data_IF_648412812749
#
_entry.id   IF_648412812749
#
_cell.length_a   1.000
_cell.length_b   1.000
_cell.length_c   1.000
_cell.angle_alpha   90.00
_cell.angle_beta   90.00
_cell.angle_gamma   90.00
#
_symmetry.space_group_name_H-M   'P 1'
#
loop_
_entity.id
_entity.type
_entity.pdbx_description
1 polymer ?
#
# COMPACT_ATOMS: atom_id res chain seq x y z
N UNK A 1 18.55 3.08 22.29
CA UNK A 1 18.33 2.58 20.76
C UNK A 1 16.88 2.36 20.52
N UNK A 2 16.67 3.16 19.68
CA UNK A 2 15.47 3.38 19.27
C UNK A 2 14.83 1.71 17.71
N UNK A 3 14.59 0.58 19.18
CA UNK A 3 13.76 -0.15 18.27
C UNK A 3 12.84 0.55 17.48
N UNK A 4 12.54 0.48 16.33
CA UNK A 4 11.18 0.35 15.34
C UNK A 4 10.62 -0.97 15.65
N UNK A 5 9.35 -0.50 16.11
CA UNK A 5 8.78 -1.76 16.28
C UNK A 5 7.41 -1.54 14.86
N UNK A 6 7.51 -2.75 14.36
CA UNK A 6 6.94 -3.13 12.70
C UNK A 6 5.96 -3.75 13.42
N UNK A 7 4.93 -3.66 12.53
CA UNK A 7 3.40 -4.70 12.28
C UNK A 7 3.07 -4.70 11.26
N UNK A 8 3.01 -6.20 10.55
CA UNK A 8 3.58 -6.27 9.05
C UNK A 8 1.84 -7.18 8.81
N UNK A 9 0.90 -6.86 8.37
CA UNK A 9 0.04 -7.35 7.61
C UNK A 9 0.13 -8.32 6.84
N UNK A 10 0.25 -9.76 6.99
CA UNK A 10 0.82 -10.68 6.10
C UNK A 10 -0.23 -11.44 4.89
N UNK A 11 -1.61 -10.97 5.47
CA UNK A 11 -2.81 -11.50 5.14
C UNK A 11 -4.19 -10.75 5.71
N UNK A 12 -5.02 -10.61 4.46
CA UNK A 12 -6.65 -10.02 4.70
C UNK A 12 -7.14 -11.02 3.88
N UNK A 13 -8.09 -11.42 4.52
CA UNK A 13 -9.55 -11.51 3.72
C UNK A 13 -10.44 -11.33 4.55
N UNK A 14 -12.08 -11.34 4.16
CA UNK A 14 -13.12 -10.92 4.54
C UNK A 14 -12.97 -11.58 6.19
N UNK A 15 -13.76 -10.28 7.49
CA UNK A 15 -13.50 -11.49 8.40
C UNK A 15 -11.98 -12.09 9.26
N UNK A 16 -11.01 -12.16 8.34
CA UNK A 16 -9.82 -12.64 9.24
C UNK A 16 -8.55 -11.89 8.69
N UNK A 17 -7.64 -11.62 9.77
CA UNK A 17 -6.42 -10.54 9.34
C UNK A 17 -5.17 -11.90 10.06
N UNK A 18 -4.51 -11.79 9.10
CA UNK A 18 -2.51 -12.58 9.94
C UNK A 18 -2.29 -11.18 9.88
N UNK A 19 -0.93 -11.27 11.05
CA UNK A 19 -0.47 -9.81 11.17
C UNK A 19 0.47 -10.47 11.59
N UNK A 20 2.14 -10.05 11.30
CA UNK A 20 3.67 -10.54 11.70
C UNK A 20 3.52 -9.04 12.24
N UNK A 21 4.59 -9.58 13.68
CA UNK A 21 5.04 -8.87 14.64
C UNK A 21 6.90 -8.62 14.29
N UNK A 22 7.54 -7.81 14.04
CA UNK A 22 9.37 -7.79 14.00
C UNK A 22 9.72 -8.32 15.19
N UNK A 23 9.04 -8.05 16.26
CA UNK A 23 9.41 -8.51 17.91
C UNK A 23 8.77 -9.18 18.84
N UNK A 24 8.93 -10.35 19.22
CA UNK A 24 8.32 -11.18 20.09
C UNK A 24 7.64 -10.63 20.97
N UNK A 25 6.46 -10.03 21.36
CA UNK A 25 5.93 -9.48 22.42
C UNK A 25 6.09 -9.90 23.88
N UNK A 26 6.10 -8.79 24.89
CA UNK A 26 6.25 -9.37 26.22
C UNK A 26 5.45 -10.54 26.90
N UNK A 27 4.48 -9.87 26.68
CA UNK A 27 3.31 -10.37 27.06
C UNK A 27 2.44 -11.07 26.15
N UNK A 28 2.56 -11.82 25.43
CA UNK A 28 1.57 -12.75 24.49
C UNK A 28 -0.36 -12.53 25.11
N UNK A 29 -0.09 -13.18 25.68
CA UNK A 29 -1.66 -13.49 26.55
C UNK A 29 -2.28 -12.41 26.92
N UNK A 30 -1.36 -11.29 27.78
CA UNK A 30 -2.50 -9.69 27.91
C UNK A 30 -2.80 -9.32 26.64
N UNK A 31 -1.91 -9.25 25.63
CA UNK A 31 -2.12 -8.81 24.51
C UNK A 31 -3.40 -9.39 23.49
N UNK A 32 -3.28 -10.92 23.68
CA UNK A 32 -4.44 -11.78 22.74
C UNK A 32 -6.04 -10.93 23.71
N UNK A 33 -5.66 -11.27 24.88
CA UNK A 33 -6.84 -11.03 25.75
C UNK A 33 -7.53 -9.49 25.65
N UNK A 34 -6.73 -8.07 25.37
CA UNK A 34 -6.94 -7.12 25.11
C UNK A 34 -7.62 -7.16 23.54
N UNK A 35 -7.32 -7.33 22.79
CA UNK A 35 -7.82 -7.56 21.36
C UNK A 35 -8.84 -8.63 21.67
N UNK A 36 -9.13 -9.63 21.92
CA UNK A 36 -10.58 -10.43 21.43
C UNK A 36 -11.36 -9.90 23.10
N UNK A 37 -11.22 -9.00 23.80
CA UNK A 37 -11.94 -8.32 24.52
C UNK A 37 -13.18 -7.68 24.31
N UNK A 38 -12.99 -6.85 22.32
CA UNK A 38 -13.86 -6.36 22.17
C UNK A 38 -14.70 -6.90 21.15
N UNK A 39 -16.17 -6.23 21.13
CA UNK A 39 -17.53 -6.65 20.37
C UNK A 39 -16.95 -6.78 18.94
N UNK A 40 -17.32 -7.67 18.09
CA UNK A 40 -17.15 -8.06 16.48
C UNK A 40 -15.73 -8.64 16.26
N UNK A 41 -14.69 -8.95 17.91
CA UNK A 41 -13.46 -9.96 17.66
C UNK A 41 -13.85 -11.06 18.38
N UNK A 42 -14.25 -12.70 17.20
CA UNK A 42 -14.58 -14.02 17.38
C UNK A 42 -13.18 -14.08 17.96
N UNK A 43 -11.86 -14.48 17.73
CA UNK A 43 -11.25 -15.25 18.09
C UNK A 43 -9.72 -14.67 17.60
N UNK A 44 -8.99 -14.30 18.67
CA UNK A 44 -7.02 -13.94 18.30
C UNK A 44 -6.12 -15.30 18.88
N UNK A 45 -5.48 -15.79 18.26
CA UNK A 45 -4.52 -16.47 18.36
C UNK A 45 -3.15 -16.41 18.04
N UNK A 46 -1.65 -16.06 18.98
CA UNK A 46 -0.49 -15.97 18.43
C UNK A 46 0.33 -16.88 18.52
N UNK A 47 1.00 -17.08 17.70
CA UNK A 47 2.06 -18.26 17.03
C UNK A 47 3.71 -17.83 17.55
N UNK A 48 4.30 -17.62 18.36
CA UNK A 48 5.22 -17.29 19.20
C UNK A 48 6.36 -17.88 17.56
N UNK A 49 6.36 -19.19 17.30
CA UNK A 49 7.29 -19.59 16.56
C UNK A 49 7.46 -18.68 15.01
N UNK A 50 6.45 -18.00 14.61
CA UNK A 50 6.45 -17.39 13.63
C UNK A 50 6.39 -15.76 13.45
N UNK A 51 5.42 -15.55 15.29
CA UNK A 51 5.47 -13.93 15.47
C UNK A 51 4.30 -13.39 14.99
N UNK A 52 3.20 -14.71 14.11
CA UNK A 52 2.24 -13.98 13.96
C UNK A 52 0.97 -14.12 14.63
N UNK A 53 0.31 -13.33 14.59
CA UNK A 53 -1.10 -13.13 15.19
C UNK A 53 -2.10 -13.41 13.97
N UNK A 54 -3.18 -13.93 14.50
CA UNK A 54 -4.28 -14.39 13.52
C UNK A 54 -5.58 -13.98 14.60
N UNK A 55 -6.41 -13.02 13.20
CA UNK A 55 -7.66 -12.80 14.21
C UNK A 55 -8.94 -12.34 13.10
N UNK A 56 -10.04 -13.18 14.01
CA UNK A 56 -11.42 -13.43 13.26
C UNK A 56 -12.28 -12.25 13.56
N UNK A 57 -12.92 -12.12 13.21
CA UNK A 57 -13.80 -10.43 13.33
C UNK A 57 -15.07 -10.61 12.70
N UNK A 58 -15.79 -10.20 13.08
CA UNK A 58 -17.36 -9.57 12.47
C UNK A 58 -17.24 -7.94 11.85
N UNK A 59 -17.07 -7.90 10.53
CA UNK A 59 -17.09 -7.10 9.85
C UNK A 59 -18.44 -6.37 10.11
N UNK A 60 -19.21 -6.40 10.13
CA UNK A 60 -20.69 -5.85 10.62
C UNK A 60 -20.71 -5.02 12.06
N UNK A 61 -19.69 -5.20 12.69
CA UNK A 61 -19.49 -4.99 14.58
C UNK A 61 -18.24 -4.30 14.63
N UNK A 62 -17.11 -4.84 13.49
CA UNK A 62 -16.15 -4.25 13.42
C UNK A 62 -15.14 -3.73 12.53
N UNK A 63 -14.69 -2.88 12.29
CA UNK A 63 -14.01 -2.42 10.80
C UNK A 63 -12.55 -3.06 11.51
N UNK A 64 -12.07 -3.43 9.86
CA UNK A 64 -10.19 -3.64 10.09
C UNK A 64 -9.77 -2.99 10.19
N UNK A 65 -9.61 -1.16 10.06
CA UNK A 65 -9.03 -0.27 10.18
C UNK A 65 -8.72 -0.05 12.20
N UNK A 66 -9.72 -0.80 13.03
CA UNK A 66 -9.93 -0.16 14.38
C UNK A 66 -9.42 -1.75 14.96
N UNK A 67 -9.67 -3.09 14.26
CA UNK A 67 -8.50 -4.30 14.54
C UNK A 67 -7.05 -3.88 14.33
N UNK A 68 -7.21 -2.81 13.35
CA UNK A 68 -5.07 -2.71 13.47
C UNK A 68 -4.63 -1.86 14.25
N UNK A 69 -5.44 -0.85 14.34
CA UNK A 69 -4.74 0.00 15.68
C UNK A 69 -4.92 -0.58 17.12
N UNK A 70 -6.08 -1.49 17.35
CA UNK A 70 -6.24 -2.00 18.45
C UNK A 70 -5.09 -3.08 18.31
N UNK A 71 -4.63 -3.89 17.40
CA UNK A 71 -3.19 -4.90 17.65
C UNK A 71 -1.90 -4.03 17.81
N UNK A 72 -1.98 -3.00 17.12
CA UNK A 72 -0.87 -2.03 17.12
C UNK A 72 -0.63 -1.18 18.35
N UNK A 73 -1.73 -1.33 19.10
CA UNK A 73 -1.65 -0.59 20.33
C UNK A 73 -1.22 -1.76 21.19
N UNK A 74 -1.70 -2.55 21.50
CA UNK A 74 -1.25 -3.83 22.52
C UNK A 74 -0.32 -4.02 22.26
N UNK A 75 0.03 -4.45 21.16
CA UNK A 75 1.81 -4.75 21.04
C UNK A 75 2.79 -3.71 21.35
N UNK A 76 2.10 -2.12 21.26
CA UNK A 76 2.72 -0.72 21.75
C UNK A 76 3.19 -1.05 23.01
N UNK A 77 1.99 -1.25 24.12
CA UNK A 77 1.68 -1.39 25.58
C UNK A 77 2.57 -2.19 25.83
N UNK A 78 2.51 -3.35 25.34
CA UNK A 78 3.53 -4.48 25.68
C UNK A 78 5.11 -4.25 25.69
N UNK A 79 5.42 -2.96 24.81
CA UNK A 79 7.08 -2.64 24.73
C UNK A 79 6.88 -1.16 25.13
N UNK A 80 6.47 -0.82 26.02
CA UNK A 80 6.48 0.35 27.03
C UNK A 80 6.08 1.73 26.19
N UNK A 81 5.56 1.40 25.34
CA UNK A 81 4.45 2.54 24.69
C UNK A 81 5.36 2.70 23.28
N UNK A 82 6.02 2.01 23.17
CA UNK A 82 7.06 2.45 21.82
C UNK A 82 6.54 2.59 20.68
N UNK A 83 6.77 3.55 19.18
CA UNK A 83 5.91 3.47 18.36
C UNK A 83 6.06 2.28 17.22
N UNK A 84 5.03 1.93 16.82
CA UNK A 84 5.14 1.53 15.71
C UNK A 84 4.52 1.68 14.34
N UNK A 85 5.29 0.94 13.66
CA UNK A 85 4.87 1.19 12.39
C UNK A 85 3.99 0.26 11.33
N UNK A 86 3.05 0.63 10.98
CA UNK A 86 1.89 -0.82 10.53
C UNK A 86 2.46 -0.33 9.23
N UNK A 87 2.86 -1.39 8.44
CA UNK A 87 3.45 -1.86 7.41
C UNK A 87 1.86 -3.02 6.77
N UNK A 88 0.94 -2.20 5.35
CA UNK A 88 0.35 -3.22 5.27
C UNK A 88 1.49 -4.18 3.96
N UNK A 89 1.63 -5.04 3.77
CA UNK A 89 2.26 -5.62 3.27
C UNK A 89 1.28 -5.84 1.59
N UNK A 90 1.12 -4.54 0.77
CA UNK A 90 1.31 -4.31 -0.11
C UNK A 90 2.54 -4.93 -0.65
N UNK A 91 2.30 -6.02 -1.88
CA UNK A 91 3.36 -6.43 -1.98
C UNK A 91 4.61 -5.21 -3.12
N UNK A 92 5.45 -4.82 -1.69
CA UNK A 92 6.39 -4.19 -2.59
C UNK A 92 7.33 -4.57 -3.68
N UNK A 93 6.42 -4.61 -5.05
CA UNK A 93 6.79 -4.36 -6.42
C UNK A 93 6.73 -2.76 -6.55
N UNK A 94 7.97 -2.02 -6.10
CA UNK A 94 8.42 -0.83 -6.72
C UNK A 94 8.32 -1.27 -8.10
N UNK A 95 8.20 0.20 -8.50
CA UNK A 95 8.21 0.14 -10.05
C UNK A 95 9.96 0.67 -10.00
N UNK A 96 10.76 -0.47 -10.74
CA UNK A 96 11.84 -0.11 -10.80
C UNK A 96 12.41 1.28 -11.53
N UNK A 97 13.17 1.61 -11.24
CA UNK A 97 13.85 2.79 -11.95
C UNK A 97 13.65 2.65 -13.78
N UNK A 98 14.10 1.72 -14.20
CA UNK A 98 13.67 1.56 -15.28
C UNK A 98 12.59 1.47 -16.15
N UNK A 99 11.56 0.88 -15.79
CA UNK A 99 10.33 1.07 -16.24
C UNK A 99 9.25 2.14 -15.92
N UNK A 100 9.67 2.74 -14.97
CA UNK A 100 9.92 4.52 -14.83
C UNK A 100 9.98 5.37 -15.80
N UNK A 101 11.61 5.24 -15.98
CA UNK A 101 12.20 5.82 -17.47
C UNK A 101 11.37 5.29 -18.72
N UNK A 102 10.97 3.78 -19.08
CA UNK A 102 10.06 3.16 -19.85
C UNK A 102 8.91 4.09 -20.47
N UNK A 103 8.47 4.53 -19.61
CA UNK A 103 6.96 4.78 -19.20
C UNK A 103 7.27 7.17 -19.41
N UNK A 104 8.00 7.07 -19.46
CA UNK A 104 8.56 8.68 -19.52
C UNK A 104 9.03 8.49 -20.99
N UNK A 105 9.36 7.78 -21.45
CA UNK A 105 9.84 7.66 -22.83
C UNK A 105 8.45 7.40 -23.86
N UNK A 106 7.62 6.54 -23.17
CA UNK A 106 6.76 6.07 -23.92
C UNK A 106 5.72 7.93 -23.79
N UNK A 107 5.68 8.28 -22.82
CA UNK A 107 4.58 9.26 -22.82
C UNK A 107 4.88 10.00 -23.71
N UNK A 108 6.27 10.67 -24.01
CA UNK A 108 6.95 11.54 -24.54
C UNK A 108 6.97 11.33 -25.91
N UNK A 109 6.98 10.27 -26.28
CA UNK A 109 7.01 9.66 -27.74
C UNK A 109 5.69 9.53 -28.19
N UNK A 110 4.46 9.14 -27.27
CA UNK A 110 2.82 9.40 -27.41
C UNK A 110 2.76 10.64 -27.80
N UNK A 111 3.31 11.97 -26.98
CA UNK A 111 2.76 13.40 -27.34
C UNK A 111 3.43 13.98 -28.71
N UNK A 112 4.67 13.52 -28.81
CA UNK A 112 5.40 14.18 -30.00
C UNK A 112 4.32 13.29 -31.13
N UNK A 113 3.99 12.08 -31.46
CA UNK A 113 2.78 11.59 -32.27
C UNK A 113 1.61 12.50 -32.34
N UNK A 114 1.33 12.87 -31.34
CA UNK A 114 -0.30 13.48 -31.56
C UNK A 114 0.87 15.22 -31.63
N UNK A 115 1.77 15.82 -31.13
CA UNK A 115 1.94 17.12 -32.01
C UNK A 115 2.62 17.30 -33.15
N UNK A 116 3.09 16.43 -33.60
CA UNK A 116 3.65 15.54 -35.20
C UNK A 116 3.24 15.97 -36.18
N UNK A 117 2.94 17.05 -36.87
CA UNK A 117 2.30 16.95 -38.58
C UNK A 117 2.79 15.26 -39.01
N UNK A 118 1.97 14.71 -39.80
CA UNK A 118 1.96 13.47 -40.84
C UNK A 118 3.37 13.48 -41.32
N UNK A 119 4.51 14.46 -41.87
CA UNK A 119 5.64 14.51 -42.36
C UNK A 119 6.79 14.36 -41.12
N UNK A 120 6.47 14.53 -40.58
CA UNK A 120 7.90 14.87 -39.36
C UNK A 120 7.99 13.72 -38.12
N UNK A 121 7.17 12.21 -38.45
CA UNK A 121 7.23 11.57 -37.06
C UNK A 121 8.99 11.02 -37.33
N UNK A 122 9.58 11.24 -36.09
CA UNK A 122 11.21 11.15 -35.80
C UNK A 122 10.89 9.16 -35.98
N UNK A 123 11.45 9.01 -36.51
CA UNK A 123 11.84 7.70 -37.07
C UNK A 123 11.73 6.26 -35.61
N UNK A 124 12.86 7.53 -35.24
CA UNK A 124 14.25 6.76 -33.71
C UNK A 124 13.54 6.74 -32.77
N UNK A 125 12.39 7.18 -32.20
CA UNK A 125 11.72 7.34 -31.17
C UNK A 125 11.20 6.49 -30.71
N UNK A 126 10.20 5.14 -31.61
CA UNK A 126 9.63 4.05 -31.62
C UNK A 126 10.51 2.77 -31.24
N UNK A 127 11.76 3.19 -31.37
CA UNK A 127 13.06 2.14 -31.40
C UNK A 127 13.73 2.22 -30.06
N UNK A 128 14.17 3.47 -29.42
CA UNK A 128 14.31 3.96 -28.31
C UNK A 128 13.07 3.59 -27.08
N UNK A 129 11.66 3.68 -27.46
CA UNK A 129 10.80 2.89 -25.93
C UNK A 129 10.55 2.16 -26.39
N UNK A 130 10.75 1.08 -27.25
CA UNK A 130 11.30 -0.27 -27.43
C UNK A 130 12.07 -0.90 -26.65
N UNK A 131 13.26 -0.25 -26.62
CA UNK A 131 14.55 -0.37 -26.36
C UNK A 131 14.51 -0.61 -24.51
N UNK A 132 13.72 0.91 -24.18
CA UNK A 132 14.07 0.55 -22.91
C UNK A 132 12.54 -0.10 -22.31
N UNK A 133 11.96 -0.39 -22.78
CA UNK A 133 10.41 -1.38 -22.38
C UNK A 133 10.94 -2.76 -22.78
N UNK A 134 11.82 -3.04 -23.02
CA UNK A 134 11.94 -4.07 -23.65
C UNK A 134 13.55 -4.36 -21.91
N UNK A 135 14.14 -3.63 -22.23
CA UNK A 135 14.81 -3.73 -20.60
C UNK A 135 14.52 -3.92 -19.56
N UNK A 136 13.07 -3.29 -19.17
CA UNK A 136 12.83 -2.67 -17.57
C UNK A 136 12.03 -4.13 -17.71
N UNK A 137 11.44 -4.87 -18.75
CA UNK A 137 10.46 -6.08 -18.31
C UNK A 137 11.93 -7.28 -18.39
N UNK A 138 12.87 -7.32 -19.55
CA UNK A 138 13.71 -8.00 -18.86
C UNK A 138 14.59 -8.04 -17.56
N UNK A 139 14.54 -6.90 -16.83
CA UNK A 139 15.09 -6.71 -15.25
C UNK A 139 14.36 -7.27 -14.89
N UNK A 140 12.48 -7.27 -14.59
CA UNK A 140 10.95 -7.26 -13.93
C UNK A 140 11.14 -8.71 -13.46
N UNK A 141 11.22 -9.34 -14.83
CA UNK A 141 11.34 -10.96 -14.98
C UNK A 141 12.47 -11.81 -14.15
N UNK A 142 13.75 -11.15 -14.72
CA UNK A 142 14.83 -11.77 -13.94
C UNK A 142 14.95 -11.66 -12.23
N UNK A 143 13.95 -10.10 -11.71
CA UNK A 143 13.88 -10.09 -10.19
C UNK A 143 12.87 -10.92 -9.77
N UNK A 144 11.70 -11.12 -10.11
CA UNK A 144 10.85 -11.88 -9.72
C UNK A 144 11.13 -13.72 -10.25
N UNK A 145 11.59 -14.19 -11.32
CA UNK A 145 12.61 -15.10 -11.19
C UNK A 145 13.52 -15.75 -10.16
N UNK A 146 14.25 -15.07 -10.00
CA UNK A 146 15.08 -15.17 -8.42
C UNK A 146 14.71 -14.80 -7.30
N UNK A 147 13.29 -14.33 -7.23
CA UNK A 147 12.88 -13.91 -5.92
C UNK A 147 11.72 -14.92 -6.13
N UNK A 148 10.77 -15.81 -6.46
CA UNK A 148 9.41 -16.52 -6.54
C UNK A 148 9.97 -18.06 -7.07
N UNK A 149 10.57 -18.08 -8.41
CA UNK A 149 10.97 -19.00 -8.84
C UNK A 149 10.06 -19.71 -10.32
N UNK A 150 9.00 -18.60 -10.01
CA UNK A 150 7.96 -18.93 -11.17
C UNK A 150 7.91 -17.94 -12.42
N UNK A 151 8.08 -18.20 -13.52
CA UNK A 151 7.47 -17.40 -14.54
C UNK A 151 6.15 -16.74 -14.91
N UNK A 152 5.99 -15.19 -14.82
CA UNK A 152 4.56 -14.49 -14.68
C UNK A 152 4.23 -14.55 -16.55
N UNK A 153 2.94 -14.29 -16.55
CA UNK A 153 2.56 -14.21 -18.00
C UNK A 153 3.44 -12.75 -18.71
N UNK A 154 4.42 -12.22 -18.14
CA UNK A 154 4.20 -10.82 -18.85
C UNK A 154 5.38 -11.39 -19.36
N UNK A 155 6.05 -12.77 -19.39
CA UNK A 155 7.55 -13.03 -20.63
C UNK A 155 6.02 -13.29 -22.18
N UNK A 156 5.21 -13.33 -22.19
CA UNK A 156 4.40 -13.61 -23.36
C UNK A 156 4.73 -12.30 -23.94
N UNK A 157 4.47 -11.33 -23.25
CA UNK A 157 4.64 -9.58 -23.85
C UNK A 157 6.09 -9.52 -24.76
N UNK A 158 7.38 -9.67 -23.81
CA UNK A 158 8.41 -9.79 -24.38
C UNK A 158 8.50 -10.51 -25.75
N UNK A 159 7.92 -11.71 -26.13
CA UNK A 159 7.81 -12.04 -27.31
C UNK A 159 7.02 -11.46 -28.03
N UNK A 160 5.98 -10.69 -28.09
CA UNK A 160 5.30 -10.04 -28.78
C UNK A 160 6.31 -8.54 -29.06
N UNK A 161 6.80 -7.51 -28.17
CA UNK A 161 7.52 -6.59 -27.87
C UNK A 161 8.80 -7.38 -29.22
N UNK A 162 9.48 -8.03 -29.03
CA UNK A 162 10.42 -8.23 -30.28
C UNK A 162 10.11 -8.73 -31.42
N UNK A 163 9.37 -9.44 -31.59
CA UNK A 163 8.30 -9.13 -33.04
C UNK A 163 7.86 -8.36 -33.44
N UNK A 164 7.84 -6.62 -32.67
CA UNK A 164 7.31 -5.63 -33.55
C UNK A 164 8.78 -4.84 -33.71
N UNK A 165 10.04 -5.32 -33.30
CA UNK A 165 10.73 -4.81 -34.32
C UNK A 165 11.12 -5.27 -35.55
N UNK A 166 10.39 -6.43 -35.96
CA UNK A 166 10.46 -6.73 -37.52
C UNK A 166 9.66 -6.28 -38.12
N UNK A 167 8.33 -6.16 -37.65
CA UNK A 167 6.98 -5.39 -38.48
C UNK A 167 7.07 -3.82 -38.20
N UNK A 168 8.05 -2.93 -37.29
CA UNK A 168 7.84 -1.66 -37.84
C UNK A 168 6.77 -1.43 -36.19
N UNK A 169 6.40 -1.57 -36.11
CA UNK A 169 4.75 -1.12 -35.01
C UNK A 169 5.70 -1.48 -33.67
N UNK A 170 6.84 -0.58 -33.35
CA UNK A 170 7.61 -1.49 -31.94
C UNK A 170 6.64 -0.06 -30.74
N UNK A 171 6.13 1.02 -31.49
CA UNK A 171 5.62 2.22 -29.80
C UNK A 171 4.21 1.50 -29.49
N UNK A 172 3.57 0.60 -30.13
CA UNK A 172 2.56 0.46 -29.81
C UNK A 172 2.85 -1.08 -28.90
N UNK A 173 3.60 -2.10 -29.75
CA UNK A 173 3.79 -2.88 -29.24
C UNK A 173 4.84 -2.91 -27.77
N UNK A 174 4.88 -1.91 -27.41
CA UNK A 174 5.76 -1.26 -26.41
C UNK A 174 4.88 -1.16 -25.21
N UNK A 175 3.66 -0.13 -25.91
CA UNK A 175 2.68 0.41 -25.15
C UNK A 175 2.29 -0.81 -24.45
N UNK A 176 1.48 -1.51 -25.28
CA UNK A 176 0.78 -2.92 -24.41
C UNK A 176 1.83 -3.56 -23.48
N UNK A 177 3.02 -4.10 -23.89
CA UNK A 177 3.94 -4.79 -23.25
C UNK A 177 4.06 -4.05 -21.93
N UNK A 178 4.80 -2.67 -21.92
CA UNK A 178 4.25 -1.85 -20.84
C UNK A 178 3.33 -1.77 -19.73
N UNK A 179 2.35 -1.55 -20.56
CA UNK A 179 1.15 -2.08 -19.39
C UNK A 179 0.27 -3.30 -19.24
N UNK A 180 1.16 -4.20 -19.93
CA UNK A 180 0.75 -5.70 -19.23
C UNK A 180 1.56 -6.48 -18.03
N UNK A 181 2.70 -5.51 -17.69
CA UNK A 181 3.78 -6.20 -17.09
C UNK A 181 3.47 -4.96 -15.93
N UNK A 182 3.51 -4.21 -16.01
CA UNK A 182 3.69 -2.57 -14.83
C UNK A 182 2.38 -2.26 -14.60
N UNK A 183 1.26 -2.57 -15.84
CA UNK A 183 -0.07 -1.66 -15.54
C UNK A 183 -0.58 -1.95 -13.72
N UNK A 184 -0.27 -3.35 -13.51
CA UNK A 184 -1.21 -3.32 -12.24
C UNK A 184 -0.52 -3.00 -11.40
N UNK A 185 1.01 -2.22 -11.38
CA UNK A 185 1.37 -1.43 -10.25
C UNK A 185 1.19 -0.39 -10.16
N UNK A 186 0.72 0.33 -11.28
CA UNK A 186 -0.24 1.50 -11.21
C UNK A 186 -1.82 1.40 -10.74
N UNK A 187 -2.52 0.84 -10.11
CA UNK A 187 -3.28 0.44 -9.39
C UNK A 187 -2.88 -0.33 -8.19
N UNK A 188 -2.38 -1.07 -7.47
CA UNK A 188 -2.06 -0.73 -6.33
C UNK A 188 -1.11 0.64 -6.33
N UNK A 189 -2.16 0.73 -4.86
CA UNK A 189 -1.45 2.13 -3.98
C UNK A 189 -0.37 1.41 -3.48
N UNK A 190 0.62 2.51 -3.33
CA UNK A 190 1.71 2.61 -2.42
C UNK A 190 1.37 1.88 -0.96
N UNK A 191 2.11 1.16 -0.83
CA UNK A 191 2.24 0.95 0.44
C UNK A 191 1.91 1.86 1.77
N UNK A 192 0.98 2.14 2.08
CA UNK A 192 0.58 3.15 3.58
C UNK A 192 1.57 3.17 4.95
N UNK A 193 2.51 2.94 4.82
CA UNK A 193 3.29 2.86 6.08
C UNK A 193 2.61 4.06 6.69
N UNK A 194 1.94 3.55 7.64
CA UNK A 194 1.23 4.45 8.81
C UNK A 194 2.71 4.08 10.13
N UNK A 195 2.62 5.50 10.76
CA UNK A 195 3.44 5.05 12.12
C UNK A 195 2.23 5.53 13.27
N UNK A 196 2.09 4.47 14.24
CA UNK A 196 1.14 4.50 15.21
C UNK A 196 2.29 5.05 16.10
N UNK A 197 2.17 6.64 17.01
CA UNK A 197 2.96 6.96 18.10
C UNK A 197 1.01 6.64 19.19
N UNK A 198 1.57 5.72 20.17
CA UNK A 198 0.39 6.00 20.99
C UNK A 198 0.91 6.97 22.73
N UNK A 199 -0.04 7.52 23.16
CA UNK A 199 0.16 8.65 24.40
C UNK A 199 -0.32 8.14 24.68
N UNK A 200 -0.26 8.01 26.42
CA UNK A 200 -1.48 7.38 27.53
C UNK A 200 -2.30 9.34 28.16
N UNK A 201 -3.49 8.95 27.91
CA UNK A 201 -4.16 10.04 27.99
C UNK A 201 -4.30 10.37 29.27
N UNK A 202 -4.01 9.85 30.32
CA UNK A 202 -4.15 9.77 31.91
C UNK A 202 -3.46 8.99 32.62
N UNK A 203 -2.15 10.14 33.36
CA UNK A 203 -0.89 9.21 33.87
C UNK A 203 -1.54 8.36 35.68
N UNK A 204 -2.80 8.63 35.63
CA UNK A 204 -3.08 7.38 36.83
C UNK A 204 -4.52 6.25 36.08
N UNK A 205 -4.30 5.53 35.22
CA UNK A 205 -4.85 4.08 34.64
C UNK A 205 -5.30 3.51 35.81
N UNK A 206 -6.81 3.38 35.90
CA UNK A 206 -7.47 2.87 37.29
C UNK A 206 -7.48 1.48 35.94
N UNK A 207 -7.88 0.49 36.81
CA UNK A 207 -7.55 -0.80 36.11
C UNK A 207 -9.18 -1.58 35.26
N UNK A 208 -9.64 -0.46 34.77
CA UNK A 208 -10.92 -0.76 34.39
C UNK A 208 -11.46 -0.14 32.82
N UNK A 209 -10.48 1.03 32.93
CA UNK A 209 -11.04 1.78 31.53
C UNK A 209 -9.77 3.31 31.75
N UNK A 210 -8.84 2.34 30.96
CA UNK A 210 -7.34 2.85 30.26
C UNK A 210 -7.64 3.53 29.04
N UNK A 211 -7.73 5.35 28.72
CA UNK A 211 -7.74 5.64 27.52
C UNK A 211 -6.58 5.42 26.87
N UNK A 212 -6.54 5.56 25.93
CA UNK A 212 -5.26 6.00 24.96
C UNK A 212 -5.62 6.92 23.77
N UNK A 213 -4.81 7.52 23.55
CA UNK A 213 -4.43 8.92 22.64
C UNK A 213 -3.32 8.16 21.18
N UNK A 214 -4.06 8.14 20.19
CA UNK A 214 -2.63 7.45 19.11
C UNK A 214 -2.90 8.82 18.03
N UNK A 215 -1.50 9.12 17.85
CA UNK A 215 -1.21 9.75 16.69
C UNK A 215 -1.12 8.95 15.26
N UNK A 216 -1.72 9.02 14.58
CA UNK A 216 -1.49 8.18 12.88
C UNK A 216 -0.64 9.00 12.12
N UNK A 217 0.42 8.74 11.46
CA UNK A 217 1.10 9.63 10.36
C UNK A 217 1.27 9.07 9.24
N UNK A 218 1.34 8.79 7.95
CA UNK A 218 1.58 8.75 6.87
C UNK A 218 2.87 9.15 7.15
N UNK A 219 4.05 7.48 6.78
CA UNK A 219 5.42 7.82 6.19
C UNK A 219 5.77 7.56 5.09
N UNK A 220 5.81 8.28 4.21
CA UNK A 220 5.11 8.30 2.29
C UNK A 220 6.70 8.46 2.19
N UNK A 221 7.34 7.44 1.71
CA UNK A 221 8.88 6.71 1.55
C UNK A 221 8.44 6.87 0.37
N UNK A 222 7.68 7.23 -0.89
CA UNK A 222 7.67 7.46 -2.12
C UNK A 222 8.21 8.12 -2.98
N UNK A 223 9.41 7.71 -3.64
CA UNK A 223 10.04 8.27 -4.49
C UNK A 223 9.35 9.21 -5.15
N UNK A 224 9.87 10.55 -6.17
CA UNK A 224 8.87 11.51 -6.65
C UNK A 224 8.36 11.14 -7.86
N UNK A 225 8.92 9.88 -8.56
CA UNK A 225 8.88 9.05 -9.83
C UNK A 225 7.59 8.11 -9.71
N UNK A 226 7.34 7.91 -8.33
CA UNK A 226 6.24 7.27 -7.92
C UNK A 226 4.97 7.77 -7.93
N UNK A 227 4.92 9.00 -7.33
CA UNK A 227 4.28 9.97 -6.71
C UNK A 227 3.43 10.64 -8.33
N UNK A 228 4.60 10.76 -9.24
CA UNK A 228 4.06 10.98 -10.53
C UNK A 228 3.49 10.40 -11.18
N UNK A 229 4.04 8.77 -11.06
CA UNK A 229 3.10 7.63 -12.27
C UNK A 229 1.35 7.31 -11.31
N UNK A 230 1.50 7.76 -10.17
CA UNK A 230 0.16 7.18 -9.37
C UNK A 230 -1.15 8.80 -9.54
N UNK A 231 -0.15 9.81 -10.21
CA UNK A 231 -0.99 10.97 -10.93
C UNK A 231 -1.87 11.28 -11.76
N UNK A 232 -1.65 10.19 -12.65
CA UNK A 232 -2.15 9.76 -13.95
C UNK A 232 -3.06 8.68 -13.90
N UNK A 233 -3.06 7.76 -13.02
CA UNK A 233 -4.51 6.69 -12.77
C UNK A 233 -5.61 7.60 -12.36
N UNK A 234 -4.67 8.36 -11.42
CA UNK A 234 -6.20 9.43 -10.60
C UNK A 234 -6.66 10.41 -11.00
N UNK A 235 -5.85 11.04 -12.19
CA UNK A 235 -6.63 12.07 -12.99
C UNK A 235 -7.29 11.60 -13.45
N UNK A 236 -7.28 10.30 -14.52
CA UNK A 236 -8.12 9.91 -15.64
C UNK A 236 -9.22 8.48 -14.69
N UNK A 237 -9.04 8.58 -13.47
CA UNK A 237 -9.99 7.89 -12.70
C UNK A 237 -11.16 9.37 -12.65
N UNK A 238 -10.54 10.69 -12.29
CA UNK A 238 -11.22 11.47 -12.06
C UNK A 238 -12.19 12.27 -12.81
N UNK A 239 -11.29 12.30 -14.21
CA UNK A 239 -12.16 12.08 -15.81
C UNK A 239 -13.33 10.94 -16.00
N UNK A 240 -13.09 9.43 -15.10
CA UNK A 240 -13.59 8.37 -15.60
C UNK A 240 -15.12 8.45 -14.73
N UNK A 241 -14.64 9.00 -13.01
CA UNK A 241 -15.79 9.39 -12.15
C UNK A 241 -17.11 10.04 -12.34
N UNK A 242 -16.46 11.25 -13.25
CA UNK A 242 -17.83 11.99 -14.11
C UNK A 242 -18.36 10.78 -15.33
N UNK A 243 -18.25 10.37 -15.64
CA UNK A 243 -18.33 8.93 -16.72
C UNK A 243 -19.74 8.19 -15.95
N UNK A 244 -19.70 8.66 -14.85
CA UNK A 244 -20.49 7.17 -14.16
C UNK A 244 -20.86 5.85 -14.91
N UNK A 245 -19.14 5.07 -14.43
CA UNK A 245 -18.90 3.69 -14.65
C UNK A 245 -18.56 3.22 -13.19
N UNK A 246 -19.70 2.60 -12.47
CA UNK A 246 -19.30 2.63 -11.01
C UNK A 246 -18.60 1.59 -10.77
N UNK A 247 -16.85 1.87 -10.67
CA UNK A 247 -16.13 0.83 -10.28
C UNK A 247 -15.97 1.39 -8.91
N UNK A 248 -15.58 0.79 -8.35
CA UNK A 248 -15.61 1.02 -6.78
C UNK A 248 -13.74 1.02 -6.22
N UNK A 249 -13.20 2.33 -6.04
CA UNK A 249 -11.93 1.43 -5.58
C UNK A 249 -11.72 1.19 -4.31
N UNK A 250 -11.42 0.77 -3.71
CA UNK A 250 -11.25 0.36 -1.85
C UNK A 250 -10.04 1.91 -1.59
N UNK A 251 -11.50 2.86 -0.66
CA UNK A 251 -10.69 4.04 0.24
C UNK A 251 -9.34 3.68 0.82
N UNK A 252 -8.71 4.72 0.75
CA UNK A 252 -7.38 4.19 1.00
C UNK A 252 -7.03 4.15 2.69
N UNK A 253 -6.45 3.57 2.93
CA UNK A 253 -6.24 2.81 4.79
C UNK A 253 -6.29 4.31 5.84
N UNK A 254 -5.88 5.10 5.52
CA UNK A 254 -6.07 6.60 6.45
C UNK A 254 -7.35 6.74 6.36
N UNK A 255 -8.05 7.32 4.82
CA UNK A 255 -9.13 7.87 4.82
C UNK A 255 -10.24 6.94 5.67
N UNK A 256 -10.06 5.72 6.16
CA UNK A 256 -10.85 4.67 6.25
C UNK A 256 -10.68 4.51 7.83
N UNK A 257 -9.54 5.30 8.22
CA UNK A 257 -9.19 5.40 9.88
C UNK A 257 -9.53 6.69 10.60
N UNK A 258 -9.70 8.04 9.54
CA UNK A 258 -10.66 8.85 9.68
C UNK A 258 -11.83 8.35 9.96
N UNK A 259 -12.79 7.73 9.03
CA UNK A 259 -13.93 7.94 9.28
C UNK A 259 -14.34 6.98 10.77
N UNK A 260 -13.20 6.15 11.12
CA UNK A 260 -13.27 5.31 12.30
C UNK A 260 -13.03 6.45 13.00
N UNK A 261 -12.14 7.60 13.28
CA UNK A 261 -12.09 8.66 14.23
C UNK A 261 -13.61 9.25 14.40
N UNK A 262 -14.24 9.58 12.85
CA UNK A 262 -15.50 10.43 12.97
C UNK A 262 -16.81 9.35 13.83
N UNK A 263 -16.80 8.31 13.56
CA UNK A 263 -18.13 7.40 14.24
C UNK A 263 -17.49 7.24 15.32
N UNK A 264 -16.69 7.32 16.27
CA UNK A 264 -16.44 7.45 17.86
C UNK A 264 -16.56 9.21 18.49
N UNK A 265 -16.53 9.90 17.75
CA UNK A 265 -17.81 11.16 18.29
C UNK A 265 -16.80 12.10 19.52
N UNK A 266 -14.91 11.69 19.08
CA UNK A 266 -14.10 12.71 19.01
C UNK A 266 -13.98 14.10 18.39
N UNK A 267 -13.79 15.29 19.16
CA UNK A 267 -13.68 16.65 18.66
C UNK A 267 -11.73 16.49 17.92
N UNK A 268 -12.25 16.97 16.46
CA UNK A 268 -11.22 16.91 15.43
C UNK A 268 -10.34 18.23 16.21
N UNK A 269 -9.71 18.20 16.98
CA UNK A 269 -8.63 19.28 16.85
C UNK A 269 -7.44 18.84 16.46
N UNK A 270 -6.98 19.65 15.18
CA UNK A 270 -5.92 19.59 14.42
C UNK A 270 -5.76 20.03 12.88
N UNK A 271 -7.29 19.98 12.27
CA UNK A 271 -7.39 19.87 11.00
C UNK A 271 -6.50 21.32 10.14
N UNK A 272 -5.54 21.67 10.62
CA UNK A 272 -4.58 22.73 9.93
C UNK A 272 -3.39 21.98 9.28
N UNK A 273 -3.35 20.80 9.24
CA UNK A 273 -1.93 20.19 8.70
C UNK A 273 -2.13 18.55 8.86
N UNK A 274 -2.68 17.93 7.42
CA UNK A 274 -2.57 16.85 7.27
C UNK A 274 -1.15 15.79 7.36
N UNK A 275 -0.23 16.63 7.05
CA UNK A 275 1.25 15.97 6.94
C UNK A 275 1.68 16.12 8.82
N UNK A 276 0.91 16.23 9.86
CA UNK A 276 0.86 15.81 11.51
C UNK A 276 0.17 14.83 11.97
N UNK A 277 -0.32 13.65 11.25
CA UNK A 277 -1.35 13.30 11.70
C UNK A 277 -2.80 13.53 12.27
N UNK A 278 -3.75 11.82 12.65
CA UNK A 278 -5.16 12.73 13.25
C UNK A 278 -4.41 12.07 14.61
N UNK A 279 -5.70 12.34 15.81
CA UNK A 279 -5.64 12.09 17.09
C UNK A 279 -7.11 10.83 17.21
N UNK A 280 -6.65 9.53 17.99
CA UNK A 280 -7.74 8.85 18.06
C UNK A 280 -7.10 8.46 19.42
N UNK A 281 -8.87 8.68 20.60
CA UNK A 281 -8.85 8.13 21.88
C UNK A 281 -10.01 6.71 20.97
N UNK A 282 -9.00 5.39 21.85
CA UNK A 282 -9.41 4.05 22.31
C UNK A 282 -9.28 3.93 23.39
N UNK A 283 -10.32 3.20 23.76
CA UNK A 283 -10.82 2.31 25.06
C UNK A 283 -10.38 0.82 24.74
N UNK A 284 -9.64 0.66 25.39
CA UNK A 284 -8.97 -0.73 26.03
C UNK A 284 -9.67 -1.60 27.14
#
# INVERSE_FOLDING_TARGET
MNVSLELIVVHRLPGRIRLRFSHSPKFPGQMVNHIQGHAGVDSVKYTPETENLLIHFDQKEITLQEVLLRAGLSFSQDLDMSPVRLRIRNTDKNVGPLSALAFAVLTVNHVMYLISSKNRKPFYFPYIAGGTTLASVLEHVVQDFRGKGNLHPEVFSVYYLILSFFRGDVLKASTITWFLTFGRHLMELPANTLLLIPEKSDPACDIHRCEYEVTVRNENEANWVVKTMHALPSMLYKAYKEMNLGMVLEDTLMEQMEQVADSHDDIIEGLENIDKGFYLKIEM
#
